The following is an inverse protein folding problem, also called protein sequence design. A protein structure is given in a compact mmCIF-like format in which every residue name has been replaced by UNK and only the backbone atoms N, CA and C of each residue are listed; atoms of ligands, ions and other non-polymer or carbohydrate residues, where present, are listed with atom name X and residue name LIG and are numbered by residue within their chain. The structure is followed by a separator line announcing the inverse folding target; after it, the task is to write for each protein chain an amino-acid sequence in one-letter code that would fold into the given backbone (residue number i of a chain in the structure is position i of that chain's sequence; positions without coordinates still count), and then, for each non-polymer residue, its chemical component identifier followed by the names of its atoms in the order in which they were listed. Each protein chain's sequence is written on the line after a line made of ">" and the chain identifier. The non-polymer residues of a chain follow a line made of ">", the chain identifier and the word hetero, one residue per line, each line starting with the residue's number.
data_IF_234595322620
#
_entry.id   IF_234595322620
#
_cell.length_a   1.000
_cell.length_b   1.000
_cell.length_c   1.000
_cell.angle_alpha   90.00
_cell.angle_beta   90.00
_cell.angle_gamma   90.00
#
_symmetry.space_group_name_H-M   'P 1'
#
loop_
_entity.id
_entity.type
_entity.pdbx_description
1 polymer ?
#
# COMPACT_ATOMS: atom_id res chain seq x y z
N UNK A 1 22.34 -1.32 21.43
CA UNK A 1 21.89 -1.61 20.09
C UNK A 1 21.40 -0.55 19.05
N UNK A 2 22.68 -0.14 18.09
CA UNK A 2 21.82 -0.07 16.71
C UNK A 2 21.09 -1.17 16.10
N UNK A 3 19.49 -0.93 15.93
CA UNK A 3 19.21 -1.70 15.28
C UNK A 3 19.81 -1.30 13.78
N UNK A 4 20.31 -1.27 13.16
CA UNK A 4 20.94 -1.35 11.75
C UNK A 4 19.58 -1.49 10.86
N UNK A 5 18.56 0.04 11.15
CA UNK A 5 17.70 0.32 10.61
C UNK A 5 17.83 0.12 9.32
N UNK A 6 17.73 -0.83 8.18
CA UNK A 6 18.64 -0.68 7.05
C UNK A 6 17.25 0.09 6.53
N UNK A 7 17.63 0.72 5.15
CA UNK A 7 16.89 2.14 4.81
C UNK A 7 15.68 0.57 4.48
N UNK A 8 14.30 1.26 3.77
CA UNK A 8 12.98 0.76 3.01
C UNK A 8 13.79 0.16 2.10
N UNK A 9 14.05 -1.27 1.15
CA UNK A 9 14.31 -1.33 -0.15
C UNK A 9 13.21 -1.61 -0.94
N UNK A 10 13.43 -1.55 -2.23
CA UNK A 10 11.90 -2.39 -2.90
C UNK A 10 11.59 -3.69 -2.45
N UNK A 11 12.19 -4.28 -2.23
CA UNK A 11 11.74 -6.25 -1.68
C UNK A 11 10.95 -5.24 -0.16
N UNK A 12 10.81 -4.77 0.94
CA UNK A 12 9.91 -4.20 1.35
C UNK A 12 8.83 -3.49 1.40
N UNK A 13 8.83 -2.84 0.50
CA UNK A 13 7.56 -2.16 -0.17
C UNK A 13 6.53 -3.23 -0.74
N UNK A 14 7.37 -4.40 -1.37
CA UNK A 14 6.60 -5.89 -2.10
C UNK A 14 6.66 -6.60 -1.08
N UNK A 15 6.89 -7.08 -0.31
CA UNK A 15 6.70 -7.58 0.77
C UNK A 15 5.23 -7.12 1.93
N UNK A 16 5.46 -5.90 2.20
CA UNK A 16 4.25 -5.16 2.89
C UNK A 16 2.80 -5.15 1.70
N UNK A 17 3.15 -4.69 0.04
CA UNK A 17 1.67 -5.37 -0.87
C UNK A 17 1.41 -6.69 -0.84
N UNK A 18 2.28 -8.14 -0.63
CA UNK A 18 1.51 -9.00 -0.80
C UNK A 18 1.13 -9.16 0.82
N UNK A 19 1.44 -8.73 2.00
CA UNK A 19 0.51 -9.01 2.75
C UNK A 19 -0.87 -8.64 3.09
N UNK A 20 -1.92 -9.84 2.58
CA UNK A 20 -3.43 -9.98 2.15
C UNK A 20 -3.78 -9.76 3.61
N UNK A 21 -2.86 -10.78 4.51
CA UNK A 21 -3.59 -10.42 6.17
C UNK A 21 -3.70 -9.29 6.40
N UNK A 22 -2.49 -7.96 6.42
CA UNK A 22 -3.18 -6.73 6.96
C UNK A 22 -3.74 -5.95 5.75
N UNK A 23 -3.54 -6.13 4.55
CA UNK A 23 -4.86 -5.46 3.50
C UNK A 23 -6.48 -6.19 4.37
N UNK A 24 -6.81 -6.98 4.57
CA UNK A 24 -8.23 -7.11 5.29
C UNK A 24 -8.60 -6.55 6.10
N UNK A 25 -7.35 -7.02 6.92
CA UNK A 25 -7.75 -6.06 8.29
C UNK A 25 -7.42 -4.76 8.51
N UNK A 26 -7.00 -4.38 8.01
CA UNK A 26 -6.67 -2.84 7.71
C UNK A 26 -6.49 -2.06 6.60
N UNK A 27 -6.78 -1.83 5.86
CA UNK A 27 -7.21 -1.85 4.42
C UNK A 27 -6.40 -0.38 4.20
N UNK A 28 -6.95 0.61 4.81
CA UNK A 28 -6.70 2.02 4.88
C UNK A 28 -5.31 2.26 5.69
N UNK A 29 -4.89 1.94 6.61
CA UNK A 29 -3.44 1.30 6.98
C UNK A 29 -2.31 0.83 6.23
N UNK A 30 -3.01 0.33 5.32
CA UNK A 30 -1.92 -0.99 4.91
C UNK A 30 -1.56 0.45 3.47
N UNK A 31 -2.33 1.13 2.83
CA UNK A 31 -2.37 1.67 1.86
C UNK A 31 -1.76 2.87 2.50
N UNK A 32 -2.02 3.39 3.54
CA UNK A 32 -1.11 4.64 4.20
C UNK A 32 0.39 4.00 4.16
N UNK A 33 0.68 3.38 4.74
CA UNK A 33 2.09 2.11 4.42
C UNK A 33 2.98 2.07 3.23
N UNK A 34 2.13 1.70 2.81
CA UNK A 34 2.65 1.61 1.19
C UNK A 34 2.97 2.77 0.58
N UNK A 35 1.92 3.67 0.67
CA UNK A 35 2.86 5.38 0.28
C UNK A 35 3.44 5.74 0.80
N UNK A 36 3.76 6.00 2.02
CA UNK A 36 4.95 6.29 2.83
C UNK A 36 6.65 5.17 2.96
N UNK A 37 6.05 3.89 2.32
CA UNK A 37 7.24 3.30 2.15
C UNK A 37 7.81 3.74 0.61
N UNK A 38 6.89 3.81 -0.47
CA UNK A 38 7.20 4.68 -1.67
C UNK A 38 7.92 5.97 -1.51
N UNK A 39 7.36 6.93 -0.99
CA UNK A 39 8.16 8.29 -0.73
C UNK A 39 9.57 8.03 0.14
N UNK A 40 9.83 7.34 0.99
CA UNK A 40 10.29 6.92 1.47
C UNK A 40 11.52 6.53 0.36
N UNK A 41 11.33 5.84 -0.25
CA UNK A 41 12.31 5.34 -1.26
C UNK A 41 12.46 5.81 -2.43
N UNK A 42 12.04 6.83 -2.84
CA UNK A 42 11.78 8.13 -3.57
C UNK A 42 12.99 9.40 -2.86
N UNK A 43 12.86 9.62 -1.72
CA UNK A 43 13.29 10.11 -0.64
C UNK A 43 15.00 9.21 -0.76
N UNK A 44 14.88 8.89 -0.73
CA UNK A 44 16.80 7.59 -0.96
C UNK A 44 16.91 7.60 -2.14
N UNK A 45 16.52 7.58 -2.85
CA UNK A 45 16.99 7.70 -4.82
C UNK A 45 17.12 6.40 -4.70
N UNK A 46 16.11 5.07 -4.14
CA UNK A 46 16.23 3.50 -4.32
C UNK A 46 14.93 3.74 -5.44
N UNK A 47 14.50 4.29 -5.88
CA UNK A 47 13.34 4.09 -7.05
C UNK A 47 13.38 5.71 -7.73
N UNK A 48 13.30 6.08 -8.52
CA UNK A 48 13.03 6.81 -9.79
C UNK A 48 11.75 7.68 -9.67
N UNK A 49 11.19 8.90 -10.10
CA UNK A 49 9.79 9.09 -10.11
C UNK A 49 8.74 8.41 -10.58
N UNK A 50 9.02 7.93 -12.13
CA UNK A 50 8.30 6.99 -12.66
C UNK A 50 7.90 5.84 -11.93
N UNK A 51 9.05 5.25 -11.10
CA UNK A 51 9.03 3.79 -10.53
C UNK A 51 7.94 3.92 -9.64
N UNK A 52 8.14 5.31 -8.52
CA UNK A 52 7.11 5.63 -7.57
C UNK A 52 5.70 5.68 -7.89
N UNK A 53 5.54 6.45 -8.50
CA UNK A 53 4.21 6.93 -10.22
C UNK A 53 3.39 5.50 -10.14
N UNK A 54 3.95 4.41 -10.56
CA UNK A 54 3.72 2.83 -10.82
C UNK A 54 3.69 2.70 -9.46
N UNK A 55 4.05 2.53 -8.15
CA UNK A 55 4.19 1.94 -7.17
C UNK A 55 3.02 2.61 -6.23
N UNK A 56 2.64 3.69 -6.62
CA UNK A 56 1.36 4.61 -5.96
C UNK A 56 0.17 4.04 -6.45
N UNK A 57 -0.01 4.00 -8.24
CA UNK A 57 -0.77 3.33 -8.98
C UNK A 57 -1.57 1.93 -8.26
N UNK A 58 -0.17 1.14 -8.05
CA UNK A 58 -0.82 -0.31 -7.94
C UNK A 58 -1.44 -0.39 -6.43
N UNK A 59 -0.48 0.65 -5.33
CA UNK A 59 -1.31 0.41 -3.94
C UNK A 59 -2.99 1.26 -4.03
N UNK A 60 -2.86 2.47 -4.76
CA UNK A 60 -4.47 2.77 -4.97
C UNK A 60 -5.04 2.07 -5.73
N UNK A 61 -5.18 1.25 -6.81
CA UNK A 61 -5.81 -0.08 -7.05
C UNK A 61 -5.83 -1.05 -6.10
N UNK A 62 -5.04 -1.46 -5.55
CA UNK A 62 -5.17 -2.72 -4.45
C UNK A 62 -6.09 -2.16 -3.35
N UNK A 63 -6.48 -0.72 -2.87
CA UNK A 63 -6.76 -0.02 -1.60
C UNK A 63 -8.38 -0.30 -2.70
N UNK A 64 -9.15 0.59 -3.65
CA UNK A 64 -10.40 0.21 -4.46
C UNK A 64 -10.69 -0.71 -4.14
N UNK A 65 -10.21 -1.89 -4.47
CA UNK A 65 -10.50 -3.72 -4.21
C UNK A 65 -10.56 -4.19 -3.17
N UNK A 66 -10.47 -2.93 -2.06
CA UNK A 66 -10.33 -3.46 -0.57
C UNK A 66 -11.89 -4.30 -0.11
N UNK A 67 -11.77 -4.83 0.79
CA UNK A 67 -13.53 -5.62 1.02
C UNK A 67 -13.82 -4.39 1.91
N UNK A 68 -13.31 -3.21 2.74
CA UNK A 68 -13.54 -2.13 3.35
C UNK A 68 -14.82 -1.47 1.65
N UNK A 69 -13.95 -0.99 0.94
CA UNK A 69 -14.60 -0.18 -0.32
C UNK A 69 -15.67 -1.33 -0.72
N UNK A 70 -15.28 -2.61 -1.63
CA UNK A 70 -16.68 -3.53 -1.96
C UNK A 70 -17.69 -3.86 -0.80
N UNK A 71 -17.42 -3.81 0.41
CA UNK A 71 -18.87 -4.09 1.31
C UNK A 71 -19.59 -2.11 1.19
N UNK A 72 -18.66 -1.59 1.33
CA UNK A 72 -19.49 0.28 1.34
C UNK A 72 -19.74 -0.03 -0.39
N UNK A 73 -19.80 -0.69 -1.17
CA UNK A 73 -20.51 -0.11 -2.20
C UNK A 73 -21.84 -1.64 -2.82
N UNK A 74 -21.56 -2.62 -1.69
CA UNK A 74 -22.82 -3.45 -2.06
C UNK A 74 -23.62 -2.97 -0.99
N UNK A 75 -23.93 -1.70 0.25
CA UNK A 75 -24.69 -1.42 1.21
C UNK A 75 -25.77 -0.32 0.13
N UNK A 76 -25.14 0.28 -1.03
CA UNK A 76 -25.98 1.20 -1.51
C UNK A 76 -26.92 0.12 -2.76
N UNK A 77 -27.21 -0.56 -2.68
CA UNK A 77 -28.26 -1.67 -3.65
C UNK A 77 -29.22 -2.06 -2.62
N UNK A 78 -30.45 -1.02 -2.41
CA UNK A 78 -31.40 -1.41 -1.49
C UNK A 78 -32.58 -1.61 -2.90
N UNK A 79 -32.26 -2.94 -3.90
CA UNK A 79 -33.19 -3.65 -4.48
C UNK A 79 -33.44 -4.84 -3.52
N UNK A 80 -34.47 -4.44 -1.95
CA UNK A 80 -36.01 -5.43 -2.08
C UNK A 80 -37.01 -4.43 -2.00
#
# INVERSE_FOLDING_TARGET
>A
MSDDLKPPDLASWQRLFDDTAYWQQSPDSHFAELLRVADDLLGQGAIDLVQWQTLKAKAEQSHKNSPAENVAHEVDDPET
#
